data_IF_360829388131
#
_entry.id   IF_360829388131
#
_cell.length_a   1.000
_cell.length_b   1.000
_cell.length_c   1.000
_cell.angle_alpha   90.00
_cell.angle_beta   90.00
_cell.angle_gamma   90.00
#
_symmetry.space_group_name_H-M   'P 1'
#
loop_
_entity.id
_entity.type
_entity.pdbx_description
1 polymer ?
#
# COMPACT_ATOMS: atom_id res chain seq x y z
N UNK A 1 -6.47 18.44 -15.46
CA UNK A 1 -6.11 18.45 -14.09
C UNK A 1 -6.94 17.95 -13.76
N UNK A 2 -7.53 17.28 -13.38
CA UNK A 2 -8.14 16.36 -12.76
C UNK A 2 -7.73 15.05 -12.73
N UNK A 3 -6.79 14.64 -13.56
CA UNK A 3 -5.82 13.00 -13.90
C UNK A 3 -4.52 13.85 -13.01
N UNK A 4 -4.07 14.31 -11.98
CA UNK A 4 -3.13 14.84 -11.16
C UNK A 4 -3.44 14.64 -9.74
N UNK A 5 -4.74 14.86 -9.58
CA UNK A 5 -5.71 15.03 -8.55
C UNK A 5 -5.76 13.36 -8.34
N UNK A 6 -6.40 12.90 -9.02
CA UNK A 6 -6.95 11.66 -8.97
C UNK A 6 -5.16 10.64 -8.79
N UNK A 7 -4.13 11.12 -9.54
CA UNK A 7 -3.25 10.33 -9.21
C UNK A 7 -2.28 10.74 -7.80
N UNK A 8 -2.54 11.96 -7.42
CA UNK A 8 -1.78 12.24 -5.82
C UNK A 8 -2.96 11.19 -4.82
N UNK A 9 -4.40 11.27 -5.27
CA UNK A 9 -4.93 10.48 -4.17
C UNK A 9 -4.75 8.87 -4.38
N UNK A 10 -4.87 8.60 -5.06
CA UNK A 10 -4.30 7.06 -5.49
C UNK A 10 -2.89 6.99 -4.71
N UNK A 11 -1.83 7.22 -5.06
CA UNK A 11 -0.62 7.59 -4.43
C UNK A 11 -0.74 7.53 -3.10
N UNK A 12 -1.09 8.47 -2.63
CA UNK A 12 -1.28 8.73 -1.08
C UNK A 12 -1.87 7.29 -0.40
N UNK A 13 -3.07 6.93 -1.08
CA UNK A 13 -3.85 5.74 -0.18
C UNK A 13 -2.92 4.20 -0.69
N UNK A 14 -2.69 4.26 -1.94
CA UNK A 14 -1.76 2.93 -1.74
C UNK A 14 -0.63 2.85 -1.42
N UNK A 15 0.11 3.93 -1.43
CA UNK A 15 1.44 4.18 -0.53
C UNK A 15 1.67 4.03 0.74
N UNK A 16 0.44 3.99 1.47
CA UNK A 16 0.37 3.84 2.63
C UNK A 16 0.46 1.81 3.18
N UNK A 17 0.50 1.09 2.70
CA UNK A 17 0.53 0.43 2.31
C UNK A 17 1.86 -0.77 2.27
N UNK A 18 2.98 -0.29 1.93
CA UNK A 18 4.34 -0.34 1.86
C UNK A 18 4.85 -0.69 3.44
N UNK A 19 4.26 -0.27 4.23
CA UNK A 19 5.08 -0.15 5.85
C UNK A 19 3.85 -0.66 6.53
N UNK A 20 4.37 -1.24 7.78
CA UNK A 20 3.64 -1.69 8.88
C UNK A 20 2.57 -1.04 9.53
N UNK A 21 3.04 0.57 9.59
CA UNK A 21 2.67 1.34 10.17
C UNK A 21 1.93 2.50 8.93
N UNK A 22 2.28 2.36 7.93
CA UNK A 22 1.25 3.46 7.22
C UNK A 22 -0.32 3.15 7.13
N UNK A 23 -0.60 2.08 7.62
CA UNK A 23 -2.00 2.12 7.65
C UNK A 23 -2.80 1.66 9.03
N UNK A 24 -3.60 1.39 9.82
CA UNK A 24 -4.14 0.91 11.23
C UNK A 24 -4.28 -0.40 10.96
N UNK A 25 -4.61 -1.08 9.35
CA UNK A 25 -5.09 -2.42 9.59
C UNK A 25 -3.67 -2.99 9.56
N UNK A 26 -2.65 -2.78 9.11
CA UNK A 26 -1.39 -3.16 8.71
C UNK A 26 -0.64 -3.31 10.38
N UNK A 27 -0.64 -2.56 10.85
CA UNK A 27 -0.52 -2.02 12.29
C UNK A 27 -1.31 -3.28 13.76
N UNK A 28 -2.15 -3.61 12.84
CA UNK A 28 -3.19 -4.29 13.85
C UNK A 28 -3.05 -5.99 13.33
N UNK A 29 -2.83 -5.96 12.62
CA UNK A 29 -1.86 -7.62 11.61
C UNK A 29 -1.05 -8.10 12.41
N UNK A 30 0.11 -6.96 12.15
CA UNK A 30 1.70 -7.31 12.93
C UNK A 30 1.69 -7.15 14.58
N UNK A 31 -0.06 -6.57 15.15
CA UNK A 31 -0.28 -6.56 16.98
C UNK A 31 -0.65 -8.24 16.75
N UNK A 32 -1.48 -8.63 16.12
CA UNK A 32 -2.18 -10.08 16.13
C UNK A 32 -1.04 -11.27 15.52
N UNK A 33 0.14 -10.83 14.87
CA UNK A 33 0.76 -11.77 14.44
C UNK A 33 2.12 -12.01 15.79
N UNK A 34 2.02 -10.71 16.74
CA UNK A 34 3.16 -10.68 17.37
C UNK A 34 2.36 -11.87 18.81
N UNK A 35 0.87 -11.53 18.79
CA UNK A 35 0.28 -12.25 19.91
C UNK A 35 0.17 -13.33 19.50
N UNK A 36 0.06 -14.36 18.34
CA UNK A 36 0.19 -15.51 17.96
C UNK A 36 1.78 -16.00 18.30
N UNK A 37 3.00 -15.49 18.48
CA UNK A 37 4.00 -15.48 18.57
C UNK A 37 5.20 -15.96 16.98
N UNK A 38 4.46 -14.77 16.33
CA UNK A 38 5.23 -14.91 14.79
C UNK A 38 5.76 -13.59 15.10
N UNK A 39 7.34 -13.69 14.82
CA UNK A 39 8.42 -12.04 14.74
C UNK A 39 8.24 -11.76 13.54
N UNK A 40 7.44 -10.98 13.43
CA UNK A 40 7.55 -10.32 12.23
C UNK A 40 8.27 -8.59 12.03
N UNK A 41 9.23 -8.78 11.32
CA UNK A 41 10.04 -8.04 11.24
C UNK A 41 9.48 -6.62 10.43
N UNK A 42 10.06 -5.70 10.07
CA UNK A 42 10.11 -4.24 9.14
C UNK A 42 10.01 -4.35 7.94
N UNK A 43 11.24 -5.20 7.89
CA UNK A 43 11.91 -5.35 6.43
C UNK A 43 11.36 -6.69 5.63
N UNK A 44 10.26 -7.99 6.42
CA UNK A 44 9.99 -8.96 5.68
C UNK A 44 7.99 -8.05 5.21
N UNK A 45 7.55 -7.23 5.93
CA UNK A 45 6.52 -6.48 5.62
C UNK A 45 6.77 -5.64 4.46
N UNK A 46 7.51 -5.21 4.66
CA UNK A 46 8.08 -4.33 3.42
C UNK A 46 8.59 -4.81 2.21
N UNK A 47 9.58 -6.01 2.18
CA UNK A 47 9.42 -6.95 1.07
C UNK A 47 8.27 -7.47 0.47
N UNK A 48 7.16 -7.72 1.45
CA UNK A 48 5.63 -8.09 0.75
C UNK A 48 5.01 -7.10 0.44
N UNK A 49 4.63 -6.56 1.01
CA UNK A 49 4.05 -5.05 1.19
C UNK A 49 4.72 -4.26 -0.45
N UNK A 50 5.49 -3.95 -0.92
CA UNK A 50 6.50 -2.88 -2.02
C UNK A 50 6.10 -3.67 -3.36
N UNK A 51 6.10 -4.96 -3.47
CA UNK A 51 5.61 -5.45 -4.57
C UNK A 51 3.98 -5.30 -5.05
N UNK A 52 3.47 -5.55 -4.16
CA UNK A 52 2.08 -6.02 -4.01
C UNK A 52 1.47 -4.19 -4.00
N UNK A 53 2.01 -3.23 -3.44
CA UNK A 53 1.74 -1.31 -3.28
C UNK A 53 2.62 -0.92 -5.06
N UNK A 54 3.61 -1.41 -5.51
CA UNK A 54 3.69 -1.14 -7.05
C UNK A 54 2.77 -2.05 -8.32
N UNK A 55 2.78 -2.64 -7.96
CA UNK A 55 1.81 -3.63 -9.04
C UNK A 55 0.32 -3.21 -8.70
N UNK A 56 -0.36 -2.76 -8.02
CA UNK A 56 -1.39 -1.80 -7.42
C UNK A 56 -1.75 -0.44 -7.56
N UNK A 57 -0.46 -0.32 -7.64
CA UNK A 57 -0.22 1.90 -8.14
C UNK A 57 -0.10 1.48 -9.34
N UNK A 58 0.38 1.11 -10.08
CA UNK A 58 0.82 0.42 -11.61
C UNK A 58 -0.67 0.15 -12.64
N UNK A 59 -1.10 -0.81 -12.04
CA UNK A 59 -2.92 -1.04 -12.13
C UNK A 59 -4.08 0.46 -12.35
N UNK A 60 -4.06 0.92 -10.79
CA UNK A 60 -4.30 2.36 -10.56
C UNK A 60 -4.03 3.38 -11.81
N UNK A 61 -2.98 3.65 -11.99
CA UNK A 61 -2.36 4.76 -12.58
C UNK A 61 -2.77 4.14 -14.04
N UNK A 62 -2.76 3.23 -14.53
CA UNK A 62 -3.35 2.59 -16.32
C UNK A 62 -4.86 2.71 -16.44
N UNK A 63 -5.43 2.54 -14.93
CA UNK A 63 -7.01 2.90 -15.18
C UNK A 63 -7.26 4.51 -14.84
N UNK A 64 -6.30 4.72 -14.18
CA UNK A 64 -6.95 6.45 -14.49
C UNK A 64 -6.69 7.26 -15.34
N UNK A 65 -5.72 6.79 -16.27
CA UNK A 65 -4.81 7.03 -17.60
C UNK A 65 -5.94 6.75 -18.61
N UNK A 66 -6.30 5.90 -18.84
CA UNK A 66 -7.78 5.19 -19.69
C UNK A 66 -9.43 5.88 -19.44
N UNK A 67 -9.36 5.75 -17.73
CA UNK A 67 -10.47 6.84 -17.72
C UNK A 67 -10.95 8.10 -17.70
N UNK A 68 -9.58 8.83 -17.24
CA UNK A 68 -9.43 10.13 -17.73
C UNK A 68 -8.64 10.82 -19.10
N UNK A 69 -8.72 9.79 -19.73
CA UNK A 69 -8.25 10.24 -21.50
C UNK A 69 -9.58 10.64 -22.39
#
# INVERSE_FOLDING_TARGET
EFLLYYGLLVGSCLGGNITPFGASANVVSVGLLKKEGYKTNFWDFVKIGLPFTLISTIVAATINWFLMR
#
